data_IF_859572544426
#
_entry.id   IF_859572544426
#
_cell.length_a   1.000
_cell.length_b   1.000
_cell.length_c   1.000
_cell.angle_alpha   90.00
_cell.angle_beta   90.00
_cell.angle_gamma   90.00
#
_symmetry.space_group_name_H-M   'P 1'
#
loop_
_entity.id
_entity.type
_entity.pdbx_description
1 polymer ?
#
# COMPACT_ATOMS: atom_id res chain seq x y z
N UNK A 1 -19.29 -1.52 -15.97
CA UNK A 1 -19.75 -1.89 -15.64
C UNK A 1 -19.80 -3.33 -15.48
N UNK A 2 -19.32 -4.16 -16.21
CA UNK A 2 -18.70 -5.71 -16.17
C UNK A 2 -18.16 -5.70 -14.80
N UNK A 3 -17.44 -5.05 -14.48
CA UNK A 3 -16.56 -5.38 -12.66
C UNK A 3 -17.76 -5.21 -11.84
N UNK A 4 -18.15 -4.52 -11.73
CA UNK A 4 -19.68 -4.41 -10.75
C UNK A 4 -20.67 -5.60 -10.81
N UNK A 5 -20.38 -6.18 -12.28
CA UNK A 5 -21.60 -7.79 -12.49
C UNK A 5 -20.80 -8.47 -11.45
N UNK A 6 -19.46 -8.99 -11.86
CA UNK A 6 -18.86 -9.65 -11.36
C UNK A 6 -18.57 -9.96 -9.96
N UNK A 7 -18.29 -8.08 -9.41
CA UNK A 7 -18.32 -7.83 -7.87
C UNK A 7 -19.54 -9.03 -6.92
N UNK A 8 -20.71 -8.62 -7.60
CA UNK A 8 -22.50 -8.50 -7.37
C UNK A 8 -22.65 -10.38 -6.92
N UNK A 9 -21.49 -10.89 -7.84
CA UNK A 9 -21.61 -12.77 -7.85
C UNK A 9 -21.12 -13.23 -6.62
N UNK A 10 -20.02 -12.63 -6.03
CA UNK A 10 -19.29 -13.42 -4.94
C UNK A 10 -19.70 -12.39 -3.43
N UNK A 11 -19.61 -13.57 -2.62
CA UNK A 11 -20.25 -12.98 -1.12
C UNK A 11 -19.41 -12.11 -0.67
N UNK A 12 -19.84 -10.96 0.53
CA UNK A 12 -18.79 -10.20 1.07
C UNK A 12 -18.27 -9.06 0.07
N UNK A 13 -19.18 -8.75 -0.65
CA UNK A 13 -18.39 -7.84 -1.97
C UNK A 13 -18.62 -6.35 -1.47
N UNK A 14 -19.57 -5.86 -0.69
CA UNK A 14 -19.98 -4.34 -0.25
C UNK A 14 -18.00 -3.68 -0.26
N UNK A 15 -16.92 -4.10 0.34
CA UNK A 15 -16.29 -3.37 0.43
C UNK A 15 -15.50 -2.97 -0.81
N UNK A 16 -15.18 -3.98 -1.80
CA UNK A 16 -15.02 -4.29 -3.03
C UNK A 16 -15.90 -3.15 -3.92
N UNK A 17 -16.91 -3.34 -3.83
CA UNK A 17 -18.04 -2.62 -4.78
C UNK A 17 -18.21 -0.81 -4.22
N UNK A 18 -17.65 -0.52 -3.16
CA UNK A 18 -17.39 0.50 -2.66
C UNK A 18 -16.54 1.19 -3.35
N UNK A 19 -14.75 0.36 -3.34
CA UNK A 19 -13.46 0.63 -3.59
C UNK A 19 -13.53 1.11 -5.57
N UNK A 20 -14.44 0.41 -5.46
CA UNK A 20 -14.71 0.27 -7.29
C UNK A 20 -15.49 1.77 -7.82
N UNK A 21 -16.67 1.75 -7.00
CA UNK A 21 -17.20 3.17 -7.26
C UNK A 21 -16.72 4.69 -6.80
N UNK A 22 -15.62 4.19 -5.59
CA UNK A 22 -14.61 5.55 -5.34
C UNK A 22 -14.05 5.79 -5.99
N UNK A 23 -13.32 4.92 -7.05
CA UNK A 23 -12.41 5.26 -7.99
C UNK A 23 -12.81 5.50 -9.25
N UNK A 24 -13.94 5.27 -9.47
CA UNK A 24 -14.63 5.39 -10.55
C UNK A 24 -14.70 6.90 -11.71
N UNK A 25 -13.87 6.87 -12.26
CA UNK A 25 -13.58 8.52 -12.99
C UNK A 25 -14.95 8.83 -13.95
N UNK A 26 -15.88 9.67 -13.55
CA UNK A 26 -17.02 9.89 -13.89
C UNK A 26 -17.77 11.12 -13.87
N UNK A 27 -18.84 11.44 -14.06
CA UNK A 27 -19.46 12.72 -14.15
C UNK A 27 -20.50 11.93 -12.89
N UNK A 28 -21.56 13.06 -12.25
CA UNK A 28 -21.87 12.98 -10.86
C UNK A 28 -23.44 11.78 -10.82
N UNK A 29 -23.55 11.74 -12.45
CA UNK A 29 -24.50 11.66 -13.13
C UNK A 29 -24.53 9.88 -12.93
N UNK A 30 -22.98 9.27 -13.78
CA UNK A 30 -22.35 8.23 -14.01
C UNK A 30 -21.90 7.55 -12.70
N UNK A 31 -21.75 8.58 -12.35
CA UNK A 31 -21.24 7.69 -10.38
C UNK A 31 -22.39 7.54 -9.71
N UNK A 32 -23.33 8.05 -9.95
CA UNK A 32 -24.75 8.20 -9.18
C UNK A 32 -25.61 6.73 -10.12
N UNK A 33 -25.40 6.76 -11.37
CA UNK A 33 -26.33 5.39 -11.70
C UNK A 33 -25.11 4.16 -11.56
N UNK A 34 -23.49 4.16 -11.31
CA UNK A 34 -23.40 3.52 -10.57
C UNK A 34 -23.71 2.64 -9.12
N UNK A 35 -23.94 3.97 -8.67
CA UNK A 35 -24.15 3.55 -7.03
C UNK A 35 -25.34 2.58 -7.02
N UNK A 36 -26.56 3.30 -7.85
CA UNK A 36 -28.00 2.59 -8.25
C UNK A 36 -27.85 1.26 -8.26
N UNK A 37 -26.46 0.65 -9.21
CA UNK A 37 -26.14 -0.45 -9.86
C UNK A 37 -25.47 -1.42 -8.42
N UNK A 38 -24.96 -0.44 -7.70
CA UNK A 38 -24.23 -1.37 -6.59
C UNK A 38 -25.21 -1.23 -5.26
N UNK A 39 -26.12 -0.47 -5.47
CA UNK A 39 -27.15 -0.45 -3.96
C UNK A 39 -26.69 0.27 -3.28
N UNK A 40 -25.82 1.80 -3.40
CA UNK A 40 -25.25 2.47 -2.71
C UNK A 40 -26.07 3.82 -2.83
N UNK A 41 -25.62 4.69 -1.47
CA UNK A 41 -26.49 5.76 -1.18
C UNK A 41 -26.02 6.93 -2.17
N UNK A 42 -26.27 7.88 -2.68
CA UNK A 42 -26.18 9.02 -3.82
C UNK A 42 -25.20 9.88 -3.75
N UNK A 43 -24.07 10.51 -4.16
CA UNK A 43 -22.85 10.74 -3.94
C UNK A 43 -23.09 12.17 -3.14
N UNK A 44 -24.86 12.61 -2.96
CA UNK A 44 -25.05 13.79 -2.05
C UNK A 44 -25.56 13.26 -0.47
N UNK A 45 -26.27 12.14 -0.79
CA UNK A 45 -26.72 11.43 0.39
C UNK A 45 -25.24 11.10 1.12
N UNK A 46 -24.33 10.60 0.72
CA UNK A 46 -22.54 10.12 1.35
C UNK A 46 -21.90 11.62 1.98
N UNK A 47 -22.43 12.61 1.78
CA UNK A 47 -22.03 13.81 2.65
C UNK A 47 -22.44 13.67 3.90
N UNK A 48 -23.65 13.87 3.76
CA UNK A 48 -24.68 13.82 5.46
C UNK A 48 -23.71 12.38 6.20
N UNK A 49 -24.16 11.18 5.54
CA UNK A 49 -23.75 9.99 5.85
C UNK A 49 -22.09 10.00 6.75
N UNK A 50 -21.59 10.65 5.63
CA UNK A 50 -20.10 10.87 6.61
C UNK A 50 -19.86 11.86 7.57
N UNK A 51 -21.15 12.67 7.47
CA UNK A 51 -20.70 13.78 8.75
C UNK A 51 -21.78 12.96 10.31
N UNK A 52 -22.34 12.22 9.65
CA UNK A 52 -23.17 11.92 10.79
C UNK A 52 -21.84 10.41 11.56
N UNK A 53 -21.56 9.74 10.60
CA UNK A 53 -20.65 8.26 11.21
C UNK A 53 -19.47 9.71 11.82
N UNK A 54 -18.91 10.63 11.33
CA UNK A 54 -18.10 11.04 11.89
C UNK A 54 -18.34 11.54 13.29
N UNK A 55 -19.57 12.11 13.87
CA UNK A 55 -20.05 12.64 14.67
C UNK A 55 -20.07 11.22 16.21
N UNK A 56 -20.84 10.29 15.43
CA UNK A 56 -20.45 9.02 16.19
C UNK A 56 -18.66 8.38 16.24
N UNK A 57 -18.07 8.93 16.14
CA UNK A 57 -16.52 8.53 16.12
C UNK A 57 -16.34 7.14 15.52
N UNK A 58 -17.16 6.91 14.22
CA UNK A 58 -16.63 6.09 12.91
C UNK A 58 -15.76 6.51 11.78
N UNK A 59 -14.72 6.00 12.54
CA UNK A 59 -14.20 6.89 11.38
C UNK A 59 -13.95 5.46 9.84
N UNK A 60 -13.98 4.75 10.13
CA UNK A 60 -13.97 3.61 8.96
C UNK A 60 -15.39 4.41 7.67
N UNK A 61 -16.29 4.26 8.96
CA UNK A 61 -17.67 5.04 7.76
C UNK A 61 -17.42 5.82 7.08
N UNK A 62 -16.91 6.93 7.99
CA UNK A 62 -16.35 8.37 7.69
C UNK A 62 -16.03 8.67 6.60
N UNK A 63 -14.94 7.68 6.39
CA UNK A 63 -13.92 7.55 5.55
C UNK A 63 -14.42 6.66 4.21
N UNK A 64 -15.30 5.66 4.35
CA UNK A 64 -16.00 5.10 3.47
C UNK A 64 -16.91 6.01 2.37
N UNK A 65 -17.70 6.71 3.45
CA UNK A 65 -18.88 8.21 2.55
C UNK A 65 -18.32 8.82 1.85
N UNK A 66 -17.36 9.55 2.49
CA UNK A 66 -16.59 10.74 2.17
C UNK A 66 -15.77 9.85 0.42
N UNK A 67 -15.43 8.75 0.23
CA UNK A 67 -14.61 8.28 -0.46
C UNK A 67 -15.13 8.14 -1.55
N UNK A 68 -17.06 8.16 -1.32
CA UNK A 68 -18.42 7.74 -2.19
C UNK A 68 -19.29 9.23 -2.44
N UNK A 69 -18.38 9.87 -1.82
CA UNK A 69 -19.35 11.71 -2.28
C UNK A 69 -18.26 12.47 -3.51
N UNK A 70 -18.80 13.51 -3.52
CA UNK A 70 -17.81 14.77 -4.26
C UNK A 70 -16.74 15.14 -3.71
N UNK A 71 -16.76 14.80 -2.28
CA UNK A 71 -15.61 15.96 -1.70
C UNK A 71 -14.53 14.51 -1.17
N UNK A 72 -14.16 13.75 -2.17
CA UNK A 72 -13.15 12.54 -1.45
C UNK A 72 -12.09 12.60 -0.63
N UNK A 73 -11.68 14.18 -0.94
CA UNK A 73 -10.43 14.56 -0.01
C UNK A 73 -10.79 15.04 1.48
N UNK A 74 -11.54 15.18 1.57
CA UNK A 74 -12.28 15.19 3.33
C UNK A 74 -11.53 14.54 4.21
N UNK A 75 -11.72 12.81 3.23
CA UNK A 75 -11.51 12.00 3.74
C UNK A 75 -10.02 11.76 4.55
N UNK A 76 -8.79 12.64 3.87
CA UNK A 76 -7.75 12.43 4.13
C UNK A 76 -7.26 12.95 5.29
N UNK A 77 -7.29 14.10 6.22
CA UNK A 77 -6.94 14.18 7.35
C UNK A 77 -7.57 13.28 8.61
N UNK A 78 -8.99 13.28 8.29
CA UNK A 78 -9.61 12.24 8.88
C UNK A 78 -9.01 10.89 9.43
N UNK A 79 -9.04 10.15 8.09
CA UNK A 79 -7.98 9.04 8.30
C UNK A 79 -6.33 8.91 8.19
N UNK A 80 -5.92 9.63 7.65
CA UNK A 80 -4.73 9.98 8.28
C UNK A 80 -4.12 10.46 9.30
N UNK A 81 -4.90 10.87 10.38
CA UNK A 81 -5.16 11.47 11.87
C UNK A 81 -5.27 10.21 12.63
N UNK A 82 -6.07 9.35 12.44
CA UNK A 82 -6.72 8.41 13.21
C UNK A 82 -5.33 7.04 12.85
N UNK A 83 -4.67 6.90 11.78
CA UNK A 83 -3.63 6.08 11.55
C UNK A 83 -2.19 6.55 12.07
N UNK A 84 -2.26 8.00 12.06
CA UNK A 84 -0.65 8.59 12.76
C UNK A 84 -1.00 8.45 14.23
N UNK A 85 -2.15 8.64 14.98
CA UNK A 85 -2.56 8.42 16.71
C UNK A 85 -2.29 7.14 17.00
N UNK A 86 -2.80 5.69 15.91
CA UNK A 86 -2.50 4.52 16.35
C UNK A 86 -0.59 4.12 16.23
N UNK A 87 -0.07 4.53 15.15
CA UNK A 87 1.56 4.44 14.96
C UNK A 87 2.26 4.81 15.50
N UNK A 88 1.77 6.24 17.01
CA UNK A 88 2.52 6.85 17.74
C UNK A 88 1.72 5.97 19.07
N UNK A 89 0.58 5.10 19.23
CA UNK A 89 1.17 4.24 20.00
C UNK A 89 1.68 3.08 20.85
N UNK A 90 2.18 1.93 21.19
CA UNK A 90 3.06 1.45 21.65
C UNK A 90 2.34 -0.09 21.08
N UNK A 91 0.90 -0.44 20.83
CA UNK A 91 0.50 -1.62 20.93
C UNK A 91 -0.45 -1.68 19.76
N UNK A 92 -0.46 -0.68 18.62
CA UNK A 92 -1.28 -1.36 17.70
C UNK A 92 -0.47 -1.76 16.37
N UNK A 93 -1.51 -2.93 16.01
CA UNK A 93 -1.31 -4.16 15.06
C UNK A 93 -1.87 -3.50 13.18
N UNK A 94 -1.31 -4.10 12.17
CA UNK A 94 -1.30 -3.71 11.01
C UNK A 94 -2.38 -4.18 10.80
N UNK A 95 -3.36 -4.89 11.33
CA UNK A 95 -4.90 -4.96 11.11
C UNK A 95 -5.75 -3.85 11.42
N UNK A 96 -5.47 -2.88 12.67
CA UNK A 96 -6.22 -2.03 13.31
C UNK A 96 -6.17 -0.38 11.93
N UNK A 97 -4.94 -0.80 11.21
CA UNK A 97 -4.46 0.47 10.66
C UNK A 97 -4.78 0.76 9.23
N UNK A 98 -4.63 -0.84 8.69
CA UNK A 98 -4.75 -1.14 7.03
C UNK A 98 -6.25 -0.96 6.76
N UNK A 99 -7.35 -1.25 7.54
CA UNK A 99 -8.59 -0.82 6.60
C UNK A 99 -8.50 0.23 5.75
N UNK A 100 -7.96 1.37 7.00
CA UNK A 100 -8.46 2.60 6.77
C UNK A 100 -7.70 2.81 5.29
N UNK A 101 -6.23 2.92 5.86
CA UNK A 101 -4.99 3.21 4.96
C UNK A 101 -5.58 2.93 3.20
N UNK A 102 -6.46 1.31 3.30
CA UNK A 102 -6.40 0.85 2.33
C UNK A 102 -7.93 1.39 1.59
N UNK A 103 -8.46 1.95 2.10
CA UNK A 103 -9.78 2.53 1.62
C UNK A 103 -9.15 3.98 1.63
N UNK A 104 -8.43 5.10 1.50
CA UNK A 104 -7.97 6.36 1.08
C UNK A 104 -6.84 5.81 0.10
N UNK A 105 -6.19 5.03 -0.16
CA UNK A 105 -5.49 4.67 -1.30
C UNK A 105 -6.62 4.32 -2.60
N UNK A 106 -7.70 4.33 -2.80
CA UNK A 106 -8.89 4.89 -3.40
C UNK A 106 -9.55 6.11 -3.81
N UNK A 107 -9.02 7.20 -3.26
CA UNK A 107 -9.25 8.57 -3.49
C UNK A 107 -8.72 8.55 -5.05
N UNK A 108 -9.95 9.02 -6.22
CA UNK A 108 -9.46 9.52 -7.32
C UNK A 108 -7.97 10.33 -7.14
N UNK A 109 -6.98 9.60 -8.42
CA UNK A 109 -5.91 10.40 -8.65
C UNK A 109 -6.08 11.84 -9.18
N UNK A 110 -7.00 12.59 -9.95
CA UNK A 110 -7.31 13.54 -10.15
C UNK A 110 -7.50 14.43 -9.27
N UNK A 111 -8.30 14.08 -8.02
CA UNK A 111 -8.51 14.61 -6.43
C UNK A 111 -7.27 14.43 -5.82
N UNK A 112 -6.18 13.13 -5.67
CA UNK A 112 -5.23 13.35 -4.79
C UNK A 112 -4.14 13.98 -5.14
N UNK A 113 -3.94 14.50 -6.61
CA UNK A 113 -2.86 15.34 -7.24
C UNK A 113 -3.12 16.96 -7.16
N UNK A 114 -4.35 17.60 -6.78
CA UNK A 114 -4.59 18.58 -6.46
C UNK A 114 -3.83 19.71 -5.86
N UNK A 115 -3.02 20.53 -5.70
CA UNK A 115 -2.22 21.32 -4.81
C UNK A 115 -2.33 21.56 -3.55
N UNK A 116 -3.53 21.52 -2.92
CA UNK A 116 -4.61 21.56 -1.55
C UNK A 116 -4.71 20.44 -1.01
N UNK A 117 -4.53 18.99 -1.54
CA UNK A 117 -3.78 17.83 -1.19
C UNK A 117 -2.42 17.80 -0.65
N UNK A 118 -1.83 18.45 -1.30
CA UNK A 118 -0.42 18.02 -1.38
C UNK A 118 0.49 17.06 0.03
N UNK A 119 0.27 17.95 1.20
CA UNK A 119 0.84 17.48 2.58
C UNK A 119 0.21 15.95 2.95
N UNK A 120 -1.35 16.01 3.02
CA UNK A 120 -1.98 15.23 2.99
C UNK A 120 -1.51 13.79 1.80
N UNK A 121 -1.13 14.02 0.74
CA UNK A 121 -0.88 13.13 -0.34
C UNK A 121 0.55 12.51 0.14
N UNK A 122 1.54 13.39 0.38
CA UNK A 122 2.67 13.34 1.06
C UNK A 122 2.54 12.36 2.49
N UNK A 123 2.15 12.63 3.41
CA UNK A 123 1.82 11.47 4.35
C UNK A 123 1.55 10.57 4.52
N UNK A 124 -0.34 10.31 3.20
CA UNK A 124 -0.42 8.89 2.60
C UNK A 124 0.74 8.05 1.92
N UNK A 125 1.38 8.45 1.22
CA UNK A 125 2.17 7.49 0.77
C UNK A 125 3.36 7.25 1.54
N UNK A 126 3.77 7.68 2.58
CA UNK A 126 4.84 7.53 3.34
C UNK A 126 3.58 6.17 4.69
N UNK A 127 2.81 6.67 4.67
CA UNK A 127 1.84 5.63 5.37
C UNK A 127 1.86 4.45 4.65
N UNK A 128 1.48 4.46 3.39
CA UNK A 128 1.30 3.48 2.65
C UNK A 128 2.80 2.67 2.69
N UNK A 129 3.34 3.61 2.18
CA UNK A 129 4.68 2.82 1.77
C UNK A 129 5.19 2.12 3.02
N UNK A 130 5.23 2.46 4.31
CA UNK A 130 5.60 1.54 5.64
C UNK A 130 4.46 0.66 5.47
N UNK A 131 3.37 0.83 5.86
CA UNK A 131 2.41 -0.29 5.83
C UNK A 131 2.50 -1.41 4.90
N UNK A 132 2.93 -1.20 3.29
CA UNK A 132 3.29 -2.06 2.22
C UNK A 132 3.88 -2.78 2.42
N UNK A 133 5.53 -2.55 3.33
CA UNK A 133 6.77 -3.23 3.51
C UNK A 133 6.30 -3.93 4.85
N UNK A 134 5.21 -3.79 5.77
CA UNK A 134 5.04 -5.12 6.54
C UNK A 134 3.83 -5.73 6.09
N UNK A 135 2.99 -5.49 5.50
CA UNK A 135 2.40 -6.34 4.61
C UNK A 135 3.19 -7.22 3.76
N UNK A 136 4.14 -6.87 2.94
CA UNK A 136 5.37 -7.78 2.03
C UNK A 136 6.12 -8.59 3.19
N UNK A 137 6.40 -8.25 4.23
CA UNK A 137 6.97 -9.17 5.05
C UNK A 137 6.22 -10.52 5.51
N UNK A 138 4.68 -10.00 5.91
CA UNK A 138 3.60 -11.07 5.94
C UNK A 138 3.34 -11.56 5.34
N UNK A 139 3.49 -11.28 3.58
CA UNK A 139 3.01 -12.23 2.89
C UNK A 139 4.61 -13.16 2.16
N UNK A 140 5.15 -12.66 2.56
CA UNK A 140 7.05 -12.93 2.08
C UNK A 140 7.43 -12.67 1.12
N UNK A 141 6.55 -11.45 0.47
CA UNK A 141 7.35 -11.00 -0.29
C UNK A 141 8.93 -10.02 -0.05
N UNK A 142 9.67 -10.83 -0.26
CA UNK A 142 11.23 -10.47 0.40
C UNK A 142 12.28 -9.69 -0.54
N UNK A 143 11.50 -9.98 -1.83
CA UNK A 143 12.45 -8.20 -2.95
C UNK A 143 11.91 -7.42 -2.25
N UNK A 144 11.37 -6.92 -1.74
CA UNK A 144 10.51 -6.16 -2.25
C UNK A 144 10.35 -5.31 -0.98
N UNK A 145 10.39 -5.87 0.37
CA UNK A 145 10.78 -5.12 1.57
C UNK A 145 12.09 -4.27 1.68
N UNK A 146 12.79 -4.41 1.61
CA UNK A 146 14.35 -3.54 1.56
C UNK A 146 13.51 -2.38 0.27
N UNK A 147 12.88 -2.19 -0.39
CA UNK A 147 12.93 -1.57 -1.15
C UNK A 147 11.91 -0.61 -1.19
N UNK A 148 10.44 -0.88 -0.24
CA UNK A 148 9.27 -0.57 0.59
C UNK A 148 10.18 0.12 1.29
N UNK A 149 11.16 0.49 2.36
CA UNK A 149 11.49 0.77 3.51
C UNK A 149 12.47 1.58 3.17
N UNK A 150 13.17 1.47 1.70
CA UNK A 150 14.03 2.77 1.19
C UNK A 150 13.05 3.58 0.66
N UNK A 151 12.01 3.12 -0.13
CA UNK A 151 10.82 4.04 -0.61
C UNK A 151 10.88 5.20 0.05
N UNK A 152 9.99 4.67 1.11
CA UNK A 152 9.58 5.09 2.84
C UNK A 152 10.52 6.35 2.90
N UNK A 153 11.67 5.73 3.49
CA UNK A 153 12.77 6.50 3.91
C UNK A 153 13.19 7.80 2.90
N UNK A 154 13.21 7.34 1.71
CA UNK A 154 13.09 9.01 0.30
C UNK A 154 12.42 9.80 0.34
N UNK A 155 11.12 9.32 0.93
CA UNK A 155 9.95 9.79 0.80
C UNK A 155 9.91 11.11 2.20
N UNK A 156 10.52 10.36 3.32
CA UNK A 156 10.75 11.40 4.46
C UNK A 156 11.85 12.44 4.28
N UNK A 157 12.95 11.51 3.62
CA UNK A 157 14.28 12.65 3.71
C UNK A 157 13.82 14.00 2.56
N UNK A 158 12.77 13.69 1.84
CA UNK A 158 12.45 14.74 0.62
C UNK A 158 11.12 15.73 0.92
N UNK A 159 10.66 15.07 1.81
CA UNK A 159 9.07 15.59 1.69
C UNK A 159 9.37 16.54 3.84
N UNK A 160 9.01 17.38 3.65
CA UNK A 160 8.41 18.63 4.77
C UNK A 160 6.66 17.64 5.42
N UNK A 161 6.82 16.77 6.12
CA UNK A 161 5.88 15.99 6.78
C UNK A 161 5.46 15.44 8.13
N UNK A 162 4.71 15.69 8.67
CA UNK A 162 4.52 15.38 10.11
C UNK A 162 3.85 13.89 10.79
N UNK A 163 4.81 13.41 10.39
CA UNK A 163 4.25 11.48 10.85
C UNK A 163 5.05 11.06 11.80
N UNK A 164 4.29 10.21 12.47
CA UNK A 164 5.40 9.60 13.51
C UNK A 164 6.43 8.27 13.13
N UNK A 165 6.90 8.29 12.08
CA UNK A 165 7.91 7.96 11.94
C UNK A 165 9.57 8.35 11.70
N UNK A 166 9.95 7.60 11.73
CA UNK A 166 11.81 8.21 11.84
C UNK A 166 12.45 7.41 10.93
N UNK A 167 13.22 7.90 10.11
CA UNK A 167 14.33 7.14 9.35
C UNK A 167 15.59 6.02 9.75
N UNK A 168 15.59 6.46 11.33
CA UNK A 168 16.46 5.61 12.18
C UNK A 168 15.55 4.25 12.63
N UNK A 169 14.47 4.94 12.94
CA UNK A 169 13.54 3.55 13.40
C UNK A 169 13.53 2.52 11.88
N UNK A 170 13.48 2.99 10.90
CA UNK A 170 12.98 2.31 9.64
C UNK A 170 14.27 1.62 9.31
N UNK A 171 15.14 2.22 9.33
CA UNK A 171 16.85 1.90 9.33
C UNK A 171 16.99 0.29 10.08
N UNK A 172 16.62 0.47 12.02
CA UNK A 172 16.66 -0.41 12.76
C UNK A 172 15.75 -1.59 12.61
N UNK A 173 14.63 -1.17 12.37
CA UNK A 173 13.82 -2.40 11.92
C UNK A 173 13.75 -3.48 10.13
N UNK A 174 14.38 -2.42 9.40
CA UNK A 174 14.98 -3.25 7.88
C UNK A 174 16.14 -4.08 8.38
N UNK A 175 17.04 -3.78 9.51
CA UNK A 175 18.92 -3.80 9.53
C UNK A 175 18.21 -5.64 10.75
N UNK A 176 17.60 -5.21 11.67
CA UNK A 176 16.91 -6.60 12.43
C UNK A 176 15.83 -7.78 12.04
N UNK A 177 14.76 -6.97 10.73
CA UNK A 177 14.48 -8.13 9.66
C UNK A 177 15.45 -8.81 8.82
N UNK A 178 16.26 -8.29 8.18
CA UNK A 178 17.49 -9.34 7.52
C UNK A 178 17.92 -9.38 8.63
N UNK A 179 18.88 -9.48 9.51
CA UNK A 179 19.25 -10.76 10.07
C UNK A 179 18.47 -11.65 10.41
N UNK A 180 17.29 -11.70 11.29
CA UNK A 180 16.35 -12.84 12.09
C UNK A 180 16.27 -13.50 10.26
N UNK A 181 16.21 -12.91 9.05
CA UNK A 181 15.37 -13.44 8.39
C UNK A 181 16.45 -14.17 7.04
N UNK A 182 17.67 -13.92 7.01
CA UNK A 182 18.88 -14.52 6.34
C UNK A 182 19.25 -15.70 7.27
N UNK A 183 18.89 -16.33 8.06
CA UNK A 183 19.21 -17.41 8.85
C UNK A 183 18.42 -18.26 8.01
N UNK A 184 16.86 -17.82 7.74
CA UNK A 184 16.01 -18.92 6.88
C UNK A 184 16.34 -19.47 4.97
N UNK A 185 17.33 -18.54 4.49
CA UNK A 185 17.13 -18.76 3.27
C UNK A 185 18.31 -19.23 2.81
N UNK A 186 19.17 -19.50 3.27
CA UNK A 186 20.56 -20.38 3.46
C UNK A 186 20.50 -21.71 2.73
N UNK A 187 20.60 -21.59 1.34
CA UNK A 187 21.04 -23.10 0.67
C UNK A 187 22.40 -22.79 -0.10
N UNK A 188 22.84 -21.71 0.14
CA UNK A 188 23.99 -21.25 -1.41
C UNK A 188 25.02 -19.84 -1.48
N UNK A 189 25.51 -19.43 -0.03
CA UNK A 189 26.67 -18.21 -0.21
C UNK A 189 27.32 -18.46 0.88
N UNK A 190 28.74 -18.30 0.63
CA UNK A 190 30.03 -18.25 1.14
C UNK A 190 30.46 -17.25 2.42
N UNK A 191 29.00 -16.51 2.94
CA UNK A 191 29.69 -15.06 4.09
C UNK A 191 29.67 -15.88 5.29
N UNK A 192 30.12 -14.97 5.95
CA UNK A 192 30.68 -15.60 7.48
C UNK A 192 29.22 -14.93 7.90
N UNK A 193 28.39 -16.54 8.66
CA UNK A 193 27.10 -16.00 9.60
C UNK A 193 27.56 -15.04 10.82
N UNK A 194 27.15 -13.55 10.68
CA UNK A 194 26.76 -13.37 12.38
C UNK A 194 25.51 -13.15 12.86
N UNK A 195 25.50 -14.13 13.89
CA UNK A 195 23.70 -14.48 14.62
C UNK A 195 23.03 -12.72 14.83
N UNK A 196 22.02 -12.71 14.83
CA UNK A 196 21.27 -11.86 15.15
C UNK A 196 21.43 -11.35 16.73
N UNK A 197 21.98 -9.96 17.25
CA UNK A 197 22.12 -9.55 18.00
C UNK A 197 20.83 -9.55 19.19
N UNK A 198 20.32 -9.17 20.35
CA UNK A 198 19.61 -9.34 21.44
C UNK A 198 18.94 -8.22 20.66
N UNK A 199 19.62 -7.15 20.76
CA UNK A 199 18.68 -5.92 20.01
C UNK A 199 18.14 -6.20 18.34
N UNK A 200 18.76 -6.60 17.92
CA UNK A 200 17.81 -6.70 16.70
C UNK A 200 16.41 -8.09 16.59
N UNK A 201 16.91 -8.88 17.62
CA UNK A 201 15.97 -9.68 18.16
C UNK A 201 14.72 -9.63 18.83
N UNK A 202 15.23 -8.24 19.47
CA UNK A 202 13.54 -7.75 20.56
C UNK A 202 13.65 -6.57 19.46
N UNK A 203 14.20 -6.11 18.55
CA UNK A 203 13.03 -5.18 17.47
C UNK A 203 12.21 -5.97 16.49
N UNK A 204 12.57 -7.01 15.85
CA UNK A 204 11.90 -7.96 15.23
C UNK A 204 11.18 -8.44 16.01
N UNK A 205 10.71 -8.84 17.27
CA UNK A 205 9.80 -9.66 17.98
C UNK A 205 8.88 -8.32 18.09
N UNK A 206 8.89 -7.12 17.69
CA UNK A 206 7.91 -6.07 18.35
C UNK A 206 7.29 -6.24 16.73
N UNK A 207 8.45 -6.14 15.85
CA UNK A 207 7.59 -5.90 14.29
C UNK A 207 6.91 -7.66 14.18
N UNK A 208 7.24 -8.29 14.74
CA UNK A 208 6.10 -9.57 14.80
C UNK A 208 4.60 -9.86 15.46
N UNK A 209 5.06 -8.98 16.50
CA UNK A 209 3.78 -8.33 16.94
C UNK A 209 2.67 -7.56 16.35
N UNK A 210 3.55 -6.59 16.23
CA UNK A 210 2.36 -5.72 14.78
C UNK A 210 1.69 -6.58 14.06
N UNK A 211 2.41 -7.16 13.14
CA UNK A 211 2.38 -8.25 11.98
C UNK A 211 1.13 -8.67 12.46
N UNK A 212 0.95 -9.23 13.94
CA UNK A 212 -0.32 -10.74 13.90
C UNK A 212 -0.50 -11.16 13.38
N UNK A 213 -0.70 -12.41 13.12
CA UNK A 213 -1.08 -13.43 13.02
C UNK A 213 -2.17 -13.63 12.47
N UNK A 214 -2.70 -12.91 11.47
CA UNK A 214 -4.27 -13.36 10.31
C UNK A 214 -3.78 -14.51 9.91
N UNK A 215 -5.17 -15.18 9.78
CA UNK A 215 -5.26 -16.34 8.91
C UNK A 215 -5.48 -15.92 7.45
N UNK A 216 -4.15 -15.33 6.74
CA UNK A 216 -4.77 -15.21 5.53
C UNK A 216 -4.93 -16.21 4.28
N UNK A 217 -6.43 -16.17 4.17
CA UNK A 217 -6.96 -17.00 3.48
C UNK A 217 -6.25 -16.96 1.97
N UNK A 218 -5.08 -16.44 1.56
CA UNK A 218 -4.09 -15.84 0.44
C UNK A 218 -3.03 -16.71 0.41
N UNK A 219 -2.12 -16.51 -0.96
CA UNK A 219 -1.19 -17.28 -2.05
C UNK A 219 -0.49 -16.75 -0.74
N UNK A 220 0.75 -16.99 -0.50
CA UNK A 220 1.91 -16.27 0.28
C UNK A 220 3.28 -16.79 -1.01
N UNK A 221 4.41 -15.95 -0.35
CA UNK A 221 5.55 -16.54 -1.28
C UNK A 221 5.68 -15.35 -2.79
N UNK A 222 6.76 -15.36 -3.79
CA UNK A 222 6.99 -14.29 -4.36
C UNK A 222 6.05 -15.06 -5.93
N UNK A 223 6.17 -13.88 -6.00
CA UNK A 223 5.05 -13.93 -7.43
C UNK A 223 6.06 -14.16 -8.62
N UNK A 224 5.99 -15.61 -9.51
CA UNK A 224 6.63 -15.59 -10.47
C UNK A 224 5.88 -15.98 -12.29
N UNK A 225 5.80 -14.41 -13.11
CA UNK A 225 5.19 -14.42 -14.48
C UNK A 225 6.15 -15.55 -15.17
N UNK A 226 5.51 -16.04 -16.45
CA UNK A 226 6.29 -16.80 -17.05
C UNK A 226 7.60 -16.12 -18.08
N UNK A 227 8.43 -16.88 -17.45
CA UNK A 227 10.05 -16.04 -18.41
C UNK A 227 10.19 -15.56 -17.49
N UNK A 228 10.43 -15.47 -16.38
CA UNK A 228 10.91 -14.66 -15.28
C UNK A 228 12.48 -14.39 -14.96
N UNK A 229 12.79 -16.23 -14.95
CA UNK A 229 14.21 -16.45 -14.98
C UNK A 229 14.63 -16.53 -16.99
N UNK A 230 14.72 -16.07 -17.04
CA UNK A 230 14.49 -16.28 -19.00
C UNK A 230 15.91 -15.15 -19.31
N UNK A 231 16.72 -15.69 -19.70
CA UNK A 231 17.95 -14.62 -20.10
C UNK A 231 17.62 -13.23 -20.87
N UNK A 232 17.32 -12.23 -20.73
CA UNK A 232 17.36 -11.31 -21.98
C UNK A 232 18.73 -10.79 -22.19
N UNK A 233 18.15 -10.83 -23.90
CA UNK A 233 19.44 -11.04 -24.84
C UNK A 233 19.41 -9.76 -25.61
N UNK A 234 18.48 -8.52 -25.49
CA UNK A 234 18.19 -7.70 -26.09
C UNK A 234 18.48 -5.99 -25.38
N UNK A 235 17.55 -6.38 -24.45
CA UNK A 235 17.20 -4.81 -23.70
C UNK A 235 17.74 -5.13 -22.37
N UNK A 236 18.65 -4.42 -21.87
CA UNK A 236 19.25 -4.79 -20.49
C UNK A 236 18.70 -3.55 -20.15
N UNK A 237 17.34 -3.98 -18.84
CA UNK A 237 16.94 -2.58 -18.13
C UNK A 237 17.45 -2.88 -16.45
N UNK A 238 17.44 -2.28 -16.38
CA UNK A 238 17.99 -1.99 -14.71
C UNK A 238 16.74 -1.99 -13.57
N UNK A 239 16.16 -2.30 -13.07
CA UNK A 239 15.36 -2.47 -11.99
C UNK A 239 15.47 -0.84 -10.95
N UNK A 240 14.81 -0.14 -11.08
CA UNK A 240 14.26 0.55 -9.93
C UNK A 240 14.85 0.63 -8.36
N UNK A 241 14.09 -0.84 -8.22
CA UNK A 241 13.79 -1.01 -6.80
C UNK A 241 15.37 -1.73 -6.37
N UNK A 242 15.87 -2.35 -6.89
CA UNK A 242 17.13 -3.24 -6.67
C UNK A 242 18.32 -3.18 -7.00
N UNK A 243 18.24 -2.24 -8.02
CA UNK A 243 19.68 -1.41 -9.07
C UNK A 243 20.14 -2.78 -9.84
N UNK A 244 19.92 -4.20 -9.99
CA UNK A 244 19.94 -5.07 -10.77
C UNK A 244 19.51 -5.22 -11.51
N UNK A 245 19.93 -5.85 -13.02
CA UNK A 245 19.77 -6.32 -14.34
C UNK A 245 18.22 -7.19 -13.91
N UNK A 246 16.82 -6.73 -14.79
CA UNK A 246 16.17 -7.07 -14.87
C UNK A 246 16.22 -8.53 -15.68
N UNK A 247 15.91 -9.73 -14.95
CA UNK A 247 15.81 -10.39 -16.02
C UNK A 247 13.96 -11.33 -15.94
N UNK A 248 13.66 -11.74 -17.81
CA UNK A 248 12.40 -11.96 -17.94
C UNK A 248 11.55 -10.76 -17.84
N UNK A 249 10.21 -10.65 -18.13
CA UNK A 249 9.22 -9.58 -18.40
C UNK A 249 9.54 -8.61 -17.46
N UNK A 250 9.71 -7.12 -17.84
CA UNK A 250 10.04 -5.50 -17.63
C UNK A 250 8.46 -4.79 -17.59
N UNK A 251 8.56 -4.39 -16.50
CA UNK A 251 7.01 -3.16 -16.61
C UNK A 251 8.01 -1.89 -15.72
N UNK A 252 7.19 -0.75 -17.31
CA UNK A 252 7.75 0.04 -16.80
C UNK A 252 7.24 1.25 -15.95
N UNK A 253 7.38 1.96 -15.40
CA UNK A 253 6.72 3.09 -15.10
C UNK A 253 6.23 4.19 -15.49
N UNK A 254 5.50 5.02 -14.90
CA UNK A 254 4.91 6.31 -15.51
C UNK A 254 5.55 7.33 -16.23
N UNK A 255 6.55 7.15 -15.83
CA UNK A 255 7.73 8.17 -16.12
C UNK A 255 8.61 7.92 -17.53
N UNK A 256 7.58 6.66 -18.01
CA UNK A 256 8.23 5.40 -19.74
C UNK A 256 9.65 5.60 -19.27
N UNK A 257 10.41 5.50 -18.32
CA UNK A 257 12.44 5.69 -17.64
C UNK A 257 12.49 4.29 -17.23
N UNK A 258 11.43 4.77 -15.92
CA UNK A 258 12.04 3.31 -14.73
C UNK A 258 11.66 2.32 -14.90
N UNK A 259 12.42 1.58 -14.54
CA UNK A 259 11.40 0.16 -14.79
C UNK A 259 11.75 -1.02 -13.75
N UNK A 260 11.20 -2.02 -13.48
CA UNK A 260 11.08 -2.84 -12.93
C UNK A 260 10.79 -4.33 -12.87
N UNK A 261 11.12 -5.24 -12.58
CA UNK A 261 10.81 -6.62 -12.96
C UNK A 261 8.90 -7.23 -12.82
N UNK A 262 8.54 -7.66 -13.36
CA UNK A 262 7.04 -7.53 -13.65
C UNK A 262 6.78 -8.50 -12.33
N UNK A 263 7.54 -9.57 -11.95
CA UNK A 263 7.46 -9.88 -10.26
C UNK A 263 7.08 -9.09 -9.67
N UNK A 264 8.13 -7.70 -9.14
CA UNK A 264 8.35 -7.11 -8.29
C UNK A 264 6.99 -6.24 -8.54
N UNK A 265 6.75 -5.60 -9.47
CA UNK A 265 5.44 -5.21 -9.90
C UNK A 265 3.82 -5.82 -9.70
N UNK A 266 3.80 -7.00 -9.68
CA UNK A 266 2.61 -7.42 -9.28
C UNK A 266 2.99 -7.82 -7.59
N UNK A 267 4.22 -8.05 -6.62
CA UNK A 267 3.60 -8.11 -5.27
C UNK A 267 4.05 -6.93 -4.93
N UNK A 268 4.24 -5.73 -5.80
CA UNK A 268 4.10 -4.52 -4.99
C UNK A 268 2.96 -3.85 -4.91
N UNK A 269 2.32 -3.79 -6.60
CA UNK A 269 0.71 -3.57 -6.36
C UNK A 269 -0.09 -4.09 -5.50
N UNK A 270 0.14 -5.22 -5.16
CA UNK A 270 -0.77 -5.90 -3.81
C UNK A 270 -0.55 -5.82 -2.61
N UNK A 271 0.49 -5.13 -1.76
CA UNK A 271 0.99 -4.50 -1.07
C UNK A 271 1.02 -2.78 -0.61
N UNK A 272 1.40 -2.17 -1.53
CA UNK A 272 1.70 -1.09 -1.99
C UNK A 272 0.71 -0.33 -3.11
N UNK A 273 -0.55 0.28 -3.47
CA UNK A 273 -1.11 1.16 -4.44
C UNK A 273 -0.47 2.29 -5.24
N UNK A 274 0.52 2.69 -4.67
CA UNK A 274 1.00 4.08 -5.17
C UNK A 274 2.33 3.32 -5.73
N UNK A 275 2.58 4.02 -6.83
CA UNK A 275 4.28 3.80 -7.75
C UNK A 275 5.54 4.25 -6.74
N UNK A 276 6.78 3.32 -7.29
CA UNK A 276 7.12 3.29 -6.80
C UNK A 276 8.34 5.27 -6.74
N UNK A 277 8.06 5.43 -7.89
CA UNK A 277 8.42 7.47 -7.95
C UNK A 277 7.96 8.02 -7.26
N UNK A 278 6.77 7.31 -6.50
CA UNK A 278 6.36 8.35 -5.19
C UNK A 278 5.37 9.89 -5.75
N UNK A 279 5.20 9.62 -6.64
CA UNK A 279 3.99 10.73 -7.77
C UNK A 279 2.69 10.53 -6.67
N UNK A 280 2.22 9.35 -6.48
CA UNK A 280 0.58 9.32 -6.40
C UNK A 280 0.03 8.79 -7.41
N UNK A 281 0.51 8.75 -8.53
CA UNK A 281 0.04 7.59 -9.22
C UNK A 281 -0.16 6.19 -8.78
N UNK A 282 -1.18 5.45 -8.88
CA UNK A 282 -1.58 3.86 -8.73
C UNK A 282 -0.92 3.12 -9.73
N UNK A 283 -0.33 1.95 -9.04
CA UNK A 283 0.57 1.36 -10.02
C UNK A 283 -0.48 0.22 -10.31
N UNK A 284 -0.52 -0.02 -11.50
CA UNK A 284 -1.49 -1.48 -12.10
C UNK A 284 -0.77 -1.91 -12.79
N UNK A 285 -0.21 -2.94 -12.87
CA UNK A 285 0.72 -4.30 -13.49
C UNK A 285 -0.48 -5.77 -13.91
N UNK A 286 -1.62 -5.13 -13.96
CA UNK A 286 -2.54 -6.75 -14.09
C UNK A 286 -3.38 -6.04 -15.39
#
# INVERSE_FOLDING_TARGET
>A
NLAADLLLMIPDNELHLIKLCAFYPGCTEEINDLHDKCKLPTVEECIQLAETAHADDNIFETVKYYLLSQEPEKALPIGISFVKEYISSSDWTLDTIYPVLDLLSYIRTEKLLLHTCTEARNELLILCGYTGALLAIRRQYQSIVPALYEYTSQLLKRREVSVPLKIEYLSEELDAWRACTQSTSRSLEDSPYTPPSDSQRMVYATLLKRLKEESLKGIIGPDYVTGSNLPSHSDIHISCLTGLKIQGPVFFLEDGKSAISLNDALMWAKVNPFSPLGTGIRLNPF
#
